data_IF_201535213062
#
_entry.id   IF_201535213062
#
_cell.length_a   1.000
_cell.length_b   1.000
_cell.length_c   1.000
_cell.angle_alpha   90.00
_cell.angle_beta   90.00
_cell.angle_gamma   90.00
#
_symmetry.space_group_name_H-M   'P 1'
#
loop_
_entity.id
_entity.type
_entity.pdbx_description
1 polymer ?
#
# COMPACT_ATOMS: atom_id res chain seq x y z
N UNK A 1 24.43 10.18 -8.20
CA UNK A 1 24.60 8.68 -8.14
C UNK A 1 23.90 8.06 -7.13
N UNK A 2 22.56 7.40 -7.93
CA UNK A 2 21.26 7.92 -6.92
C UNK A 2 20.98 6.60 -6.24
N UNK A 3 20.07 6.43 -4.88
CA UNK A 3 19.41 5.93 -4.02
C UNK A 3 18.61 5.00 -4.10
N UNK A 4 18.84 4.44 -6.17
CA UNK A 4 17.79 3.26 -6.45
C UNK A 4 17.91 2.23 -6.79
N UNK A 5 19.51 2.03 -7.41
CA UNK A 5 19.68 0.92 -7.80
C UNK A 5 20.47 0.19 -6.31
N UNK A 6 21.12 0.55 -5.65
CA UNK A 6 21.22 -0.55 -4.24
C UNK A 6 19.95 -1.20 -3.40
N UNK A 7 19.10 -0.22 -3.39
CA UNK A 7 17.60 -0.32 -2.87
C UNK A 7 17.17 -1.56 -3.50
N UNK A 8 16.79 -0.76 -4.95
CA UNK A 8 16.33 -2.34 -5.75
C UNK A 8 16.95 -3.53 -5.71
N UNK A 9 18.11 -3.75 -5.69
CA UNK A 9 19.07 -4.59 -5.21
C UNK A 9 19.29 -5.56 -4.03
N UNK A 10 18.88 -4.81 -3.23
CA UNK A 10 18.59 -4.97 -1.89
C UNK A 10 17.32 -5.54 -1.12
N UNK A 11 16.42 -5.10 -1.98
CA UNK A 11 14.82 -5.97 -2.14
C UNK A 11 14.97 -6.59 -2.91
N UNK A 12 15.77 -7.61 -4.41
CA UNK A 12 15.84 -8.53 -4.92
C UNK A 12 16.62 -9.56 -4.20
N UNK A 13 17.53 -9.01 -3.36
CA UNK A 13 18.06 -9.76 -2.91
C UNK A 13 17.51 -10.51 -1.40
N UNK A 14 16.06 -10.54 -0.98
CA UNK A 14 15.04 -10.81 -0.28
C UNK A 14 15.80 -9.85 1.25
N UNK A 15 16.36 -8.59 1.26
CA UNK A 15 15.74 -7.25 2.01
C UNK A 15 14.99 -7.07 2.47
N UNK A 16 14.23 -6.62 3.23
CA UNK A 16 13.37 -5.69 3.63
C UNK A 16 13.48 -3.98 3.33
N UNK A 17 12.46 -3.47 3.30
CA UNK A 17 13.04 -1.85 2.51
C UNK A 17 12.42 -1.49 3.83
N UNK A 18 13.02 -0.31 4.55
CA UNK A 18 11.85 0.70 5.40
C UNK A 18 11.90 1.79 4.47
N UNK A 19 10.51 2.14 4.21
CA UNK A 19 9.80 3.37 3.76
C UNK A 19 9.85 4.27 4.44
N UNK A 20 10.27 5.54 4.59
CA UNK A 20 9.92 6.71 5.32
C UNK A 20 9.62 8.25 4.39
N UNK A 21 8.43 8.51 4.83
CA UNK A 21 8.36 9.78 4.25
C UNK A 21 8.70 10.79 4.82
N UNK A 22 10.31 11.04 5.01
CA UNK A 22 10.74 12.02 5.30
C UNK A 22 12.16 12.50 4.42
N UNK A 23 12.26 13.49 3.73
CA UNK A 23 13.52 13.56 2.58
C UNK A 23 14.56 14.59 3.82
N UNK A 24 14.38 14.28 5.06
CA UNK A 24 15.60 14.60 5.88
C UNK A 24 16.77 13.62 6.24
N UNK A 25 17.94 14.19 5.45
CA UNK A 25 19.08 12.88 5.52
C UNK A 25 19.31 13.20 6.68
N UNK A 26 20.11 11.46 7.13
CA UNK A 26 20.37 10.76 8.15
C UNK A 26 21.70 11.55 8.91
N UNK A 27 22.31 12.33 8.31
CA UNK A 27 23.49 12.85 8.03
C UNK A 27 23.77 13.60 9.63
N UNK A 28 24.39 12.75 10.30
CA UNK A 28 24.69 13.61 12.06
C UNK A 28 23.90 12.86 12.66
N UNK A 29 22.63 11.99 12.57
CA UNK A 29 22.60 10.72 13.34
C UNK A 29 23.74 10.02 14.51
N UNK A 30 23.78 10.28 15.60
CA UNK A 30 24.80 9.57 16.30
C UNK A 30 24.11 8.47 17.52
N UNK A 31 22.58 8.38 17.20
CA UNK A 31 21.47 7.28 17.79
C UNK A 31 20.13 7.41 17.23
N UNK A 32 19.95 6.11 16.91
CA UNK A 32 18.28 6.08 16.07
C UNK A 32 17.56 4.85 17.15
N UNK A 33 16.46 5.35 17.36
CA UNK A 33 15.46 4.78 18.25
C UNK A 33 14.48 3.95 17.56
N UNK A 34 14.33 2.65 17.43
CA UNK A 34 13.37 2.64 16.51
C UNK A 34 12.44 1.44 17.52
N UNK A 35 10.85 1.64 17.49
CA UNK A 35 10.00 1.15 18.13
C UNK A 35 9.18 0.23 17.28
N UNK A 36 9.28 -0.90 17.28
CA UNK A 36 8.68 -1.62 16.59
C UNK A 36 7.08 -2.26 16.71
N UNK A 37 6.26 -1.31 16.35
CA UNK A 37 4.78 -1.76 16.69
C UNK A 37 3.94 -3.62 16.67
N UNK A 38 4.77 -3.91 15.26
CA UNK A 38 4.17 -5.13 14.71
C UNK A 38 4.93 -5.93 13.78
N UNK A 39 5.01 -7.30 13.89
CA UNK A 39 6.04 -8.15 12.72
C UNK A 39 4.40 -9.04 12.03
N UNK A 40 4.70 -8.81 10.56
CA UNK A 40 3.46 -9.68 9.62
C UNK A 40 4.27 -10.99 9.32
N UNK A 41 4.13 -11.95 9.35
CA UNK A 41 4.54 -13.02 8.48
C UNK A 41 4.12 -13.56 7.54
N UNK A 42 4.43 -13.83 6.38
CA UNK A 42 4.26 -14.22 5.44
C UNK A 42 2.86 -15.16 5.04
N UNK A 43 3.01 -15.72 6.03
CA UNK A 43 1.85 -16.93 6.30
C UNK A 43 0.34 -16.02 6.97
N UNK A 44 0.28 -15.05 7.34
CA UNK A 44 -0.30 -14.14 8.28
C UNK A 44 -0.15 -13.88 9.42
N UNK A 45 0.85 -14.29 9.94
CA UNK A 45 0.90 -14.18 11.55
C UNK A 45 1.25 -12.75 12.37
N UNK A 46 0.82 -12.08 12.94
CA UNK A 46 0.79 -11.14 13.68
C UNK A 46 1.35 -11.29 15.33
N UNK A 47 2.40 -10.51 14.99
CA UNK A 47 3.29 -10.53 16.53
C UNK A 47 3.39 -9.02 16.55
N UNK A 48 2.43 -8.75 17.93
CA UNK A 48 2.77 -7.09 18.38
C UNK A 48 1.33 -6.88 18.35
N UNK A 49 1.08 -4.93 18.97
CA UNK A 49 -0.60 -4.81 19.38
C UNK A 49 -0.83 -4.41 18.04
N UNK A 50 -0.66 -4.05 16.93
CA UNK A 50 -0.82 -3.26 16.16
C UNK A 50 -1.90 -1.67 16.08
N UNK A 51 -0.96 -1.21 16.38
CA UNK A 51 -1.63 -0.19 17.46
C UNK A 51 -2.22 1.15 16.41
N UNK A 52 -1.63 1.23 15.07
CA UNK A 52 -2.44 1.87 14.13
C UNK A 52 -3.08 0.94 13.46
N UNK A 53 -3.27 0.10 13.47
CA UNK A 53 -4.61 -0.44 12.57
C UNK A 53 -4.14 -0.55 10.92
N UNK A 54 -2.37 -1.41 11.31
CA UNK A 54 -1.82 -1.60 9.71
C UNK A 54 -2.77 -2.94 9.00
N UNK A 55 -3.03 -3.53 10.05
CA UNK A 55 -3.48 -5.03 9.29
C UNK A 55 -4.67 -4.41 8.54
N UNK A 56 -6.03 -3.89 9.45
CA UNK A 56 -7.10 -3.34 8.59
C UNK A 56 -6.85 -2.39 7.61
N UNK A 57 -5.69 -1.81 7.34
CA UNK A 57 -5.32 -0.90 6.26
C UNK A 57 -4.95 -1.86 5.35
N UNK A 58 -4.13 -2.93 5.54
CA UNK A 58 -3.47 -3.79 4.78
C UNK A 58 -4.89 -4.32 3.84
N UNK A 59 -5.61 -5.17 4.33
CA UNK A 59 -7.16 -5.80 3.87
C UNK A 59 -7.77 -4.90 2.97
N UNK A 60 -7.84 -3.53 3.01
CA UNK A 60 -8.35 -2.70 2.28
C UNK A 60 -7.61 -2.39 1.18
N UNK A 61 -6.57 -2.61 0.87
CA UNK A 61 -5.83 -2.18 -0.29
C UNK A 61 -6.36 -3.06 -1.99
N UNK A 62 -6.73 -4.62 -1.76
CA UNK A 62 -7.27 -4.71 -2.39
C UNK A 62 -8.71 -4.67 -3.46
N UNK A 63 -9.88 -4.28 -1.97
CA UNK A 63 -11.14 -3.95 -2.36
C UNK A 63 -11.35 -2.56 -2.91
N UNK A 64 -10.25 -1.64 -2.68
CA UNK A 64 -9.83 -0.05 -3.00
C UNK A 64 -9.36 -0.34 -4.45
N UNK A 65 -8.44 -1.79 -4.83
CA UNK A 65 -8.09 -1.53 -6.19
C UNK A 65 -9.07 -2.10 -7.20
N UNK A 66 -9.57 -3.13 -6.96
CA UNK A 66 -10.61 -3.65 -7.57
C UNK A 66 -11.78 -2.71 -7.63
N UNK A 67 -12.25 -1.64 -6.73
CA UNK A 67 -13.13 -0.51 -6.81
C UNK A 67 -12.88 0.84 -8.42
N UNK A 68 -11.55 0.85 -7.85
CA UNK A 68 -10.70 2.00 -8.67
C UNK A 68 -11.12 1.26 -10.76
N UNK A 69 -10.11 -0.44 -10.58
CA UNK A 69 -10.52 -0.76 -11.69
C UNK A 69 -11.73 -0.55 -12.48
N UNK A 70 -12.80 -1.21 -11.09
CA UNK A 70 -14.25 -1.47 -12.30
C UNK A 70 -14.87 0.28 -12.59
N UNK A 71 -14.47 1.00 -11.67
CA UNK A 71 -14.71 2.17 -12.07
C UNK A 71 -14.34 2.67 -13.50
N UNK A 72 -13.07 2.20 -13.94
CA UNK A 72 -12.41 2.97 -15.04
C UNK A 72 -13.44 2.09 -16.16
N UNK A 73 -13.02 0.80 -15.81
CA UNK A 73 -13.54 -0.26 -17.00
C UNK A 73 -15.28 0.07 -17.26
N UNK A 74 -15.98 0.58 -16.37
CA UNK A 74 -17.04 0.82 -16.09
C UNK A 74 -17.27 2.35 -17.63
N UNK A 75 -16.43 3.22 -17.21
CA UNK A 75 -16.10 4.29 -17.87
C UNK A 75 -15.73 4.83 -19.45
N UNK A 76 -14.45 3.24 -19.66
CA UNK A 76 -14.09 3.08 -20.99
C UNK A 76 -15.10 2.27 -21.61
N UNK A 77 -16.31 1.02 -21.07
CA UNK A 77 -16.88 0.65 -21.86
C UNK A 77 -18.36 1.34 -22.35
N UNK A 78 -18.75 2.29 -21.44
CA UNK A 78 -19.44 3.68 -21.59
C UNK A 78 -18.34 4.49 -22.93
N UNK A 79 -17.60 4.59 -23.15
CA UNK A 79 -16.96 5.38 -23.87
C UNK A 79 -16.57 6.66 -23.42
N UNK A 80 -16.74 6.91 -22.02
CA UNK A 80 -16.23 8.12 -21.77
C UNK A 80 -14.97 8.25 -20.80
N UNK A 81 -14.59 9.46 -20.81
CA UNK A 81 -13.30 10.18 -20.70
C UNK A 81 -13.91 9.73 -18.94
N UNK A 82 -11.74 8.85 -18.75
CA UNK A 82 -11.60 8.47 -17.18
C UNK A 82 -11.24 9.43 -16.46
N UNK A 83 -10.45 10.85 -17.26
CA UNK A 83 -9.98 11.62 -16.13
C UNK A 83 -10.94 12.12 -15.22
N UNK A 84 -12.09 12.45 -15.41
CA UNK A 84 -12.92 13.22 -14.54
C UNK A 84 -13.34 12.28 -13.59
N UNK A 85 -13.75 10.94 -13.78
CA UNK A 85 -13.92 9.70 -12.86
C UNK A 85 -12.79 9.85 -11.61
N UNK A 86 -11.35 9.71 -12.51
CA UNK A 86 -10.15 9.39 -11.68
C UNK A 86 -9.94 10.46 -10.86
N UNK A 87 -10.55 12.00 -10.77
CA UNK A 87 -10.55 12.84 -10.06
C UNK A 87 -11.13 12.65 -9.44
N UNK A 88 -12.51 12.69 -9.42
CA UNK A 88 -13.40 12.65 -8.40
C UNK A 88 -12.87 11.64 -7.33
N UNK A 89 -12.75 10.28 -7.45
CA UNK A 89 -11.90 9.29 -6.60
C UNK A 89 -10.92 10.14 -6.03
N UNK A 90 -9.80 11.00 -6.31
CA UNK A 90 -9.01 11.32 -6.21
C UNK A 90 -8.86 12.27 -4.71
N UNK A 91 -10.08 13.17 -5.06
CA UNK A 91 -10.58 14.08 -4.47
C UNK A 91 -11.73 14.36 -3.12
N UNK A 92 -12.26 12.67 -3.29
CA UNK A 92 -12.82 12.41 -2.28
C UNK A 92 -12.58 12.81 -0.84
N UNK A 93 -13.47 13.45 0.33
CA UNK A 93 -13.37 13.26 1.71
C UNK A 93 -13.23 12.11 2.09
N UNK A 94 -12.46 12.20 2.92
CA UNK A 94 -11.97 10.37 3.74
C UNK A 94 -11.58 10.92 5.31
N UNK A 95 -12.28 9.93 6.21
CA UNK A 95 -11.91 9.88 8.11
C UNK A 95 -10.23 9.59 7.87
N UNK A 96 -9.80 9.80 8.74
CA UNK A 96 -8.35 8.99 8.80
C UNK A 96 -7.99 7.89 9.25
N UNK A 97 -9.42 7.33 10.20
CA UNK A 97 -9.59 5.73 9.89
C UNK A 97 -10.59 5.04 9.25
N UNK A 98 -10.70 5.98 7.52
CA UNK A 98 -11.77 5.15 6.53
C UNK A 98 -10.30 4.65 5.77
N UNK A 99 -9.83 3.44 5.81
CA UNK A 99 -8.76 3.14 5.14
C UNK A 99 -8.97 2.50 3.70
N UNK A 100 -10.58 2.43 3.35
CA UNK A 100 -10.80 1.71 2.25
C UNK A 100 -10.97 2.87 1.46
N UNK A 101 -11.25 4.30 1.63
CA UNK A 101 -11.37 5.45 0.98
C UNK A 101 -9.59 6.02 0.97
N UNK A 102 -9.01 6.17 1.55
CA UNK A 102 -7.76 6.17 1.54
C UNK A 102 -6.71 5.42 0.30
N UNK A 103 -7.19 4.01 0.37
CA UNK A 103 -6.40 3.47 -0.87
C UNK A 103 -7.54 3.57 -2.24
N UNK A 104 -8.70 4.12 -2.11
CA UNK A 104 -9.12 4.22 -3.86
C UNK A 104 -8.51 5.57 -4.06
N UNK A 105 -8.52 6.83 -2.99
CA UNK A 105 -8.31 7.71 -3.38
C UNK A 105 -6.23 7.98 -3.82
N UNK A 106 -5.65 6.98 -3.06
CA UNK A 106 -3.94 6.85 -3.09
C UNK A 106 -3.84 5.98 -4.85
N UNK A 107 -4.90 5.05 -5.35
CA UNK A 107 -4.88 4.28 -6.63
C UNK A 107 -4.94 5.17 -7.64
N UNK A 108 -6.21 5.81 -7.34
CA UNK A 108 -6.69 7.39 -8.48
C UNK A 108 -6.52 7.96 -8.76
N UNK A 109 -5.34 8.77 -7.56
CA UNK A 109 -4.37 9.96 -8.08
C UNK A 109 -3.30 9.47 -8.76
N UNK A 110 -2.38 7.93 -8.37
CA UNK A 110 -1.71 7.35 -8.86
C UNK A 110 -1.92 7.26 -10.72
N UNK A 111 -2.82 6.89 -11.18
CA UNK A 111 -3.83 6.36 -12.33
C UNK A 111 -3.76 8.20 -12.76
N UNK A 112 -3.94 9.30 -12.30
CA UNK A 112 -4.85 10.05 -12.73
C UNK A 112 -3.07 11.17 -13.04
N UNK A 113 -1.66 10.84 -12.42
CA UNK A 113 -0.60 11.29 -13.07
C UNK A 113 -0.02 10.91 -14.06
N UNK A 114 -0.61 10.00 -14.61
CA UNK A 114 -0.39 9.07 -15.64
C UNK A 114 -1.21 9.17 -17.20
N UNK A 115 -2.67 9.96 -16.78
CA UNK A 115 -3.77 10.35 -17.52
C UNK A 115 -2.98 10.27 -19.12
N UNK A 116 -1.94 11.40 -19.37
CA UNK A 116 -1.42 11.45 -20.88
C UNK A 116 -0.28 10.38 -21.23
N UNK A 117 -0.33 9.12 -20.24
CA UNK A 117 0.68 7.60 -20.96
C UNK A 117 -0.21 6.46 -20.67
N UNK A 118 -0.87 6.35 -21.78
CA UNK A 118 -1.65 5.25 -21.97
C UNK A 118 -1.35 4.01 -21.73
N UNK A 119 0.14 3.59 -21.99
CA UNK A 119 1.15 2.67 -21.77
C UNK A 119 1.27 1.97 -20.44
N UNK A 120 1.79 3.31 -19.97
CA UNK A 120 1.91 3.40 -18.09
C UNK A 120 0.64 2.82 -17.25
N UNK A 121 -0.13 4.19 -17.63
CA UNK A 121 -2.04 3.59 -16.94
C UNK A 121 -2.26 2.39 -17.49
N UNK A 122 -2.55 1.91 -18.65
CA UNK A 122 -2.99 0.15 -18.47
C UNK A 122 -2.30 -0.75 -17.90
N UNK A 123 -1.15 -0.24 -17.54
CA UNK A 123 -0.01 -1.47 -16.84
C UNK A 123 -0.25 -1.40 -15.40
N UNK A 124 -0.59 -0.11 -14.77
CA UNK A 124 -0.97 0.41 -13.67
C UNK A 124 -2.34 -0.44 -13.67
N UNK A 125 -3.19 -0.46 -14.38
CA UNK A 125 -5.28 -0.81 -14.39
C UNK A 125 -4.94 -1.92 -14.03
N UNK A 126 -3.80 -3.26 -14.90
CA UNK A 126 -3.86 -3.98 -15.08
C UNK A 126 -3.04 -4.36 -13.26
N UNK A 127 -2.16 -4.35 -12.65
CA UNK A 127 -2.05 -4.45 -11.65
C UNK A 127 -2.93 -4.11 -10.45
N UNK A 128 -3.99 -2.73 -10.57
CA UNK A 128 -4.91 -3.07 -9.51
C UNK A 128 -6.26 -4.42 -9.79
N UNK A 129 -6.13 -4.63 -11.51
CA UNK A 129 -7.31 -5.97 -11.45
C UNK A 129 -6.43 -7.38 -11.14
N UNK A 130 -5.66 -7.50 -10.80
CA UNK A 130 -4.43 -8.85 -10.83
C UNK A 130 -3.74 -8.51 -9.00
N UNK A 131 -4.52 -7.60 -8.51
CA UNK A 131 -3.75 -7.68 -6.51
C UNK A 131 -4.03 -8.85 -6.25
N UNK A 132 -2.86 -9.50 -5.41
CA UNK A 132 -3.41 -10.71 -5.13
C UNK A 132 -3.84 -10.32 -3.81
N UNK A 133 -4.78 -11.61 -3.53
CA UNK A 133 -5.16 -11.65 -2.06
C UNK A 133 -4.68 -11.94 -0.67
N UNK A 134 -4.61 -10.77 0.10
CA UNK A 134 -3.60 -10.79 1.45
C UNK A 134 -3.74 -12.92 2.04
N UNK A 135 -3.39 -13.28 2.73
CA UNK A 135 -3.08 -14.42 3.68
C UNK A 135 -4.24 -13.95 4.71
N UNK A 136 -4.80 -15.04 4.99
CA UNK A 136 -5.46 -14.68 6.46
C UNK A 136 -4.84 -14.69 7.67
N UNK A 137 -5.12 -13.15 8.40
CA UNK A 137 -4.34 -12.66 9.26
C UNK A 137 -4.95 -13.51 10.19
N UNK A 138 -3.57 -13.64 11.57
CA UNK A 138 -3.80 -14.18 12.65
C UNK A 138 -3.36 -13.90 13.91
N UNK A 139 -3.27 -14.22 14.94
CA UNK A 139 -2.09 -14.29 16.22
C UNK A 139 -2.34 -15.75 16.76
N UNK A 140 -1.26 -15.82 16.64
CA UNK A 140 -1.35 -17.17 17.53
C UNK A 140 -1.27 -17.52 19.11
N UNK A 141 -2.06 -18.12 19.21
CA UNK A 141 -2.50 -18.41 20.46
C UNK A 141 -1.54 -18.95 21.68
N UNK A 142 -0.91 -18.56 22.65
CA UNK A 142 -0.10 -19.33 23.34
C UNK A 142 1.78 -19.61 22.92
N UNK A 143 2.26 -18.03 23.12
CA UNK A 143 3.32 -17.76 23.96
C UNK A 143 3.54 -18.08 25.57
N UNK A 144 3.05 -19.95 25.60
CA UNK A 144 3.32 -20.07 27.26
C UNK A 144 4.53 -19.61 27.96
N UNK A 145 3.74 -18.86 28.80
CA UNK A 145 4.77 -18.24 30.22
C UNK A 145 5.36 -19.76 31.01
N UNK A 146 6.41 -20.08 30.01
CA UNK A 146 7.39 -21.82 31.22
C UNK A 146 8.53 -20.55 31.24
N UNK A 147 8.80 -20.38 32.26
CA UNK A 147 10.19 -20.40 32.95
C UNK A 147 10.03 -19.39 34.50
N UNK A 148 10.06 -20.41 35.54
CA UNK A 148 10.31 -20.07 36.71
C UNK A 148 9.98 -18.68 37.47
#
# INVERSE_FOLDING_TARGET
MTVEESFVEHVLRGGGGIGGSGRDSLVGVTSLRLDIDMLLFADGEIAGPDSEQFVAELQCRKPGAEFVAKQIRLAEAEGRDVTPVLSALAEAPYLRNDFLAHWVRFYAADLLRHIGNDGVRQALLRRLENRPTLPKFYRREGGVRGGQ
#
